data_IF_248721844025
#
_entry.id   IF_248721844025
#
_cell.length_a   1.000
_cell.length_b   1.000
_cell.length_c   1.000
_cell.angle_alpha   90.00
_cell.angle_beta   90.00
_cell.angle_gamma   90.00
#
_symmetry.space_group_name_H-M   'P 1'
#
loop_
_entity.id
_entity.type
_entity.pdbx_description
1 polymer ?
#
# COMPACT_ATOMS: atom_id res chain seq x y z
N UNK A 1 -70.80 -5.99 -19.19
CA UNK A 1 -69.74 -6.99 -19.41
C UNK A 1 -68.13 -5.74 -19.01
N UNK A 2 -67.87 -6.75 -17.77
CA UNK A 2 -66.42 -6.74 -17.49
C UNK A 2 -66.00 -5.28 -17.22
N UNK A 3 -65.44 -5.40 -15.56
CA UNK A 3 -64.15 -5.52 -15.86
C UNK A 3 -63.06 -4.08 -15.54
N UNK A 4 -62.31 -3.48 -14.70
CA UNK A 4 -61.19 -4.21 -13.64
C UNK A 4 -61.08 -2.62 -13.44
N UNK A 5 -61.39 -2.71 -11.90
CA UNK A 5 -60.41 -2.14 -11.16
C UNK A 5 -59.04 -2.56 -10.68
N UNK A 6 -57.98 -2.28 -10.47
CA UNK A 6 -57.32 -2.62 -10.01
C UNK A 6 -55.96 -1.91 -9.77
N UNK A 7 -55.50 -0.52 -9.47
CA UNK A 7 -54.23 -1.02 -8.24
C UNK A 7 -53.49 -1.53 -8.83
N UNK A 8 -52.36 -0.84 -8.70
CA UNK A 8 -51.06 -1.35 -9.00
C UNK A 8 -49.49 0.19 -7.98
N UNK A 9 -50.01 -0.25 -6.89
CA UNK A 9 -49.48 1.27 -5.72
C UNK A 9 -47.69 1.02 -6.46
N UNK A 10 -47.20 2.17 -6.17
CA UNK A 10 -45.83 2.55 -5.16
C UNK A 10 -44.75 1.26 -5.17
N UNK A 11 -44.35 1.93 -6.14
CA UNK A 11 -42.38 1.08 -6.22
C UNK A 11 -41.42 2.23 -6.06
N UNK A 12 -41.48 3.10 -4.91
CA UNK A 12 -40.24 3.71 -4.72
C UNK A 12 -39.83 3.10 -2.88
N UNK A 13 -38.98 2.19 -3.50
CA UNK A 13 -38.43 0.97 -2.84
C UNK A 13 -36.56 0.39 -2.73
N UNK A 14 -36.48 0.61 -4.03
CA UNK A 14 -35.14 -0.01 -3.91
C UNK A 14 -33.93 0.73 -3.77
N UNK A 15 -33.99 2.27 -4.04
CA UNK A 15 -33.06 2.65 -3.38
C UNK A 15 -32.65 3.64 -2.19
N UNK A 16 -33.20 3.21 -1.37
CA UNK A 16 -33.47 3.47 0.02
C UNK A 16 -32.53 2.32 1.25
N UNK A 17 -31.91 1.32 1.05
CA UNK A 17 -31.68 -0.14 1.55
C UNK A 17 -30.20 0.35 2.64
N UNK A 18 -29.04 1.20 1.15
CA UNK A 18 -27.96 1.25 1.46
C UNK A 18 -27.48 1.85 3.10
N UNK A 19 -28.14 2.79 3.76
CA UNK A 19 -28.00 4.09 4.57
C UNK A 19 -28.49 3.53 5.38
N UNK A 20 -28.85 2.08 5.82
CA UNK A 20 -29.44 1.70 6.98
C UNK A 20 -28.79 -0.08 7.62
N UNK A 21 -28.08 -0.42 6.61
CA UNK A 21 -26.69 -1.52 6.45
C UNK A 21 -25.74 -1.42 6.72
N UNK A 22 -24.85 -2.16 7.00
CA UNK A 22 -23.63 -2.40 6.94
C UNK A 22 -22.79 -3.73 7.08
N UNK A 23 -22.74 -4.31 5.70
CA UNK A 23 -21.87 -6.07 6.11
C UNK A 23 -20.76 -6.15 5.47
N UNK A 24 -20.15 -6.44 7.11
CA UNK A 24 -18.80 -5.71 7.91
C UNK A 24 -18.36 -7.47 8.27
N UNK A 25 -16.68 -7.57 7.98
CA UNK A 25 -15.84 -8.60 8.03
C UNK A 25 -14.84 -8.45 9.13
N UNK A 26 -15.01 -9.37 10.22
CA UNK A 26 -14.27 -9.18 11.19
C UNK A 26 -13.21 -10.29 11.44
N UNK A 27 -12.32 -10.16 11.42
CA UNK A 27 -10.98 -11.43 11.71
C UNK A 27 -11.44 -12.45 12.51
N UNK A 28 -11.48 -13.69 12.86
CA UNK A 28 -11.64 -14.43 13.88
C UNK A 28 -11.40 -13.92 15.28
N UNK A 29 -10.15 -13.58 15.79
CA UNK A 29 -9.47 -12.87 17.14
C UNK A 29 -10.05 -12.03 17.20
N UNK A 30 -11.27 -11.12 16.87
CA UNK A 30 -11.67 -10.09 16.76
C UNK A 30 -13.14 -10.09 17.85
N UNK A 31 -13.84 -11.18 16.76
CA UNK A 31 -14.76 -12.07 16.92
C UNK A 31 -15.12 -12.45 18.12
N UNK A 32 -13.84 -13.57 18.34
CA UNK A 32 -13.72 -14.45 19.52
C UNK A 32 -13.65 -13.25 20.73
N UNK A 33 -12.71 -12.11 20.59
CA UNK A 33 -12.44 -11.06 21.84
C UNK A 33 -13.67 -10.69 22.30
N UNK A 34 -14.99 -10.62 21.47
CA UNK A 34 -15.97 -10.30 22.05
C UNK A 34 -16.33 -8.94 21.53
N UNK A 35 -14.82 -8.29 21.12
CA UNK A 35 -15.33 -6.61 20.56
C UNK A 35 -16.34 -6.46 19.75
N UNK A 36 -16.84 -7.22 18.91
CA UNK A 36 -17.75 -6.85 17.72
C UNK A 36 -19.09 -7.64 18.46
N UNK A 37 -19.34 -8.15 19.43
CA UNK A 37 -20.56 -8.17 20.23
C UNK A 37 -20.27 -6.51 21.03
N UNK A 38 -19.36 -6.48 21.67
CA UNK A 38 -19.50 -5.01 22.38
C UNK A 38 -19.64 -3.75 21.35
N UNK A 39 -19.37 -3.44 20.03
CA UNK A 39 -19.49 -1.74 19.25
C UNK A 39 -20.50 -2.48 18.75
N UNK A 40 -20.83 -3.49 17.53
CA UNK A 40 -22.00 -3.29 17.02
C UNK A 40 -23.27 -2.74 17.54
N UNK A 41 -23.92 -3.37 18.97
CA UNK A 41 -24.78 -2.65 19.49
C UNK A 41 -25.16 -1.47 19.98
N UNK A 42 -24.21 -0.67 20.43
CA UNK A 42 -23.55 0.54 20.40
C UNK A 42 -23.86 1.66 19.50
N UNK A 43 -22.96 1.05 18.19
CA UNK A 43 -23.07 1.93 16.88
C UNK A 43 -24.23 1.49 16.77
N UNK A 44 -25.02 0.46 16.49
CA UNK A 44 -26.68 0.61 15.60
C UNK A 44 -27.77 1.27 16.76
N UNK A 45 -27.51 1.55 18.27
CA UNK A 45 -28.39 2.27 18.57
C UNK A 45 -28.73 2.94 18.21
N UNK A 46 -27.43 3.89 18.20
CA UNK A 46 -27.02 5.10 18.26
C UNK A 46 -27.41 5.96 16.48
N UNK A 47 -27.39 5.19 15.52
CA UNK A 47 -27.28 5.39 14.30
C UNK A 47 -28.18 4.99 13.31
N UNK A 48 -29.18 3.65 13.99
CA UNK A 48 -30.37 3.03 13.22
C UNK A 48 -29.46 2.16 11.82
N UNK A 49 -28.50 1.87 11.76
CA UNK A 49 -27.86 1.18 10.73
C UNK A 49 -27.55 -0.16 11.33
N UNK A 50 -28.14 -1.17 10.83
CA UNK A 50 -27.82 -2.64 11.35
C UNK A 50 -26.27 -2.84 11.02
N UNK A 51 -25.72 -3.55 12.02
CA UNK A 51 -24.15 -4.74 11.17
C UNK A 51 -24.85 -5.98 11.07
N UNK A 52 -23.77 -6.42 9.93
CA UNK A 52 -23.95 -7.31 9.68
C UNK A 52 -22.48 -7.99 9.42
N UNK A 53 -22.31 -9.75 9.87
CA UNK A 53 -21.07 -9.81 10.23
C UNK A 53 -20.88 -10.91 8.70
N UNK A 54 -19.94 -10.57 7.74
CA UNK A 54 -19.74 -11.60 7.01
C UNK A 54 -18.94 -12.69 7.22
N UNK A 55 -18.78 -13.38 6.60
CA UNK A 55 -18.46 -15.15 6.70
C UNK A 55 -16.62 -14.58 6.17
N UNK A 56 -16.98 -14.14 5.09
CA UNK A 56 -16.07 -13.82 3.57
C UNK A 56 -15.35 -12.41 3.98
N UNK A 57 -14.22 -11.79 4.00
CA UNK A 57 -13.64 -10.24 3.37
C UNK A 57 -14.29 -9.96 2.11
N UNK A 58 -14.54 -10.29 1.06
CA UNK A 58 -14.78 -10.35 -0.07
C UNK A 58 -16.34 -9.90 -0.43
N UNK A 59 -16.93 -10.16 0.62
CA UNK A 59 -18.45 -10.15 0.51
C UNK A 59 -19.23 -9.19 1.62
N UNK A 60 -17.94 -7.69 2.33
CA UNK A 60 -17.99 -7.06 3.00
C UNK A 60 -17.93 -5.50 2.78
N UNK A 61 -18.64 -4.53 3.15
CA UNK A 61 -18.61 -3.16 2.56
C UNK A 61 -17.33 -2.19 3.22
N UNK A 62 -17.14 -2.99 4.88
CA UNK A 62 -16.18 -2.70 5.50
C UNK A 62 -15.39 -4.19 5.91
N UNK A 63 -13.90 -3.93 5.93
CA UNK A 63 -13.11 -5.31 6.59
C UNK A 63 -12.55 -4.53 7.77
N UNK A 64 -12.04 -5.25 8.47
CA UNK A 64 -10.70 -5.59 9.03
C UNK A 64 -10.04 -6.19 9.28
N UNK A 65 -8.73 -5.97 9.22
CA UNK A 65 -7.31 -6.65 8.19
C UNK A 65 -6.16 -5.67 9.16
N UNK A 66 -5.15 -6.36 8.28
CA UNK A 66 -3.36 -5.70 8.35
C UNK A 66 -3.41 -4.39 6.91
N UNK A 67 -4.69 -4.25 6.43
CA UNK A 67 -4.57 -3.04 5.50
C UNK A 67 -5.85 -1.98 6.24
N UNK A 68 -5.26 -0.80 5.15
CA UNK A 68 -5.98 0.66 5.25
C UNK A 68 -5.97 1.55 6.00
N UNK A 69 -6.57 1.98 6.90
CA UNK A 69 -6.80 2.75 7.87
C UNK A 69 -6.79 2.34 9.27
N UNK A 70 -5.54 2.67 10.34
CA UNK A 70 -4.90 1.68 10.99
C UNK A 70 -6.30 2.90 12.22
N UNK A 71 -7.00 2.00 13.35
CA UNK A 71 -8.28 2.24 14.25
C UNK A 71 -7.52 1.96 15.62
N UNK A 72 -6.60 0.98 15.94
CA UNK A 72 -6.42 0.47 17.08
C UNK A 72 -5.18 -0.88 17.69
N UNK A 73 -4.76 -1.07 18.73
CA UNK A 73 -4.19 -1.50 18.72
C UNK A 73 -4.12 -3.09 20.03
N UNK A 74 -4.11 -4.01 19.53
CA UNK A 74 -4.71 -5.33 20.67
C UNK A 74 -4.66 -6.43 19.75
N UNK A 75 -4.35 -7.88 21.01
CA UNK A 75 -4.05 -9.05 20.22
C UNK A 75 -2.89 -9.09 19.71
N UNK A 76 -1.42 -8.53 19.99
CA UNK A 76 -0.61 -8.72 19.41
C UNK A 76 -0.84 -7.99 17.89
N UNK A 77 -0.93 -7.21 17.52
CA UNK A 77 -1.32 -6.31 16.06
C UNK A 77 -1.87 -5.13 16.42
N UNK A 78 -1.76 -4.31 15.13
CA UNK A 78 -2.86 -3.10 14.76
C UNK A 78 -3.75 -3.28 13.77
N UNK A 79 -4.68 -3.37 14.14
CA UNK A 79 -6.26 -3.79 13.33
C UNK A 79 -6.31 -2.00 12.37
N UNK A 80 -6.60 -2.67 10.70
CA UNK A 80 -6.91 -1.40 10.36
C UNK A 80 -8.36 -1.41 9.56
N UNK A 81 -8.75 -0.91 9.63
CA UNK A 81 -10.31 -0.64 8.56
C UNK A 81 -9.72 -0.67 6.92
N UNK A 82 -10.50 -1.16 5.87
CA UNK A 82 -10.62 -1.03 4.55
C UNK A 82 -11.68 -0.46 4.07
N UNK A 83 -12.44 0.01 3.76
CA UNK A 83 -13.79 0.95 3.22
C UNK A 83 -13.77 -0.32 1.70
N UNK A 84 -14.32 -1.20 1.42
CA UNK A 84 -14.41 -1.49 0.03
C UNK A 84 -15.04 -1.03 -1.23
N UNK A 85 -16.29 -0.17 -0.48
CA UNK A 85 -17.32 0.55 -1.31
C UNK A 85 -17.64 1.63 -0.97
N UNK A 86 -18.63 2.42 -1.24
CA UNK A 86 -19.13 4.32 -0.87
C UNK A 86 -20.56 4.13 0.00
N UNK A 87 -20.92 2.48 0.10
CA UNK A 87 -22.31 2.38 0.87
C UNK A 87 -22.85 3.43 2.23
N UNK A 88 -23.71 3.97 2.58
CA UNK A 88 -23.76 5.03 3.20
C UNK A 88 -23.45 4.59 4.41
N UNK A 89 -24.03 2.97 4.73
CA UNK A 89 -24.26 2.70 5.96
C UNK A 89 -22.68 2.34 6.46
N UNK A 90 -21.66 1.79 5.49
CA UNK A 90 -20.51 1.38 5.70
C UNK A 90 -19.70 2.87 6.29
N UNK A 91 -19.71 3.35 5.43
CA UNK A 91 -18.97 5.15 5.65
C UNK A 91 -19.57 5.55 6.86
N UNK A 92 -21.15 5.37 7.41
CA UNK A 92 -21.44 6.13 8.84
C UNK A 92 -20.32 4.99 9.91
N UNK A 93 -20.42 4.05 9.45
CA UNK A 93 -19.78 2.76 10.57
C UNK A 93 -17.94 3.09 10.90
N UNK A 94 -17.68 3.39 9.56
CA UNK A 94 -16.10 3.89 9.74
C UNK A 94 -15.62 5.24 10.07
N UNK A 95 -16.77 6.56 10.13
CA UNK A 95 -16.69 7.76 10.91
C UNK A 95 -17.15 7.28 11.99
N UNK A 96 -18.00 6.68 12.73
CA UNK A 96 -18.06 6.48 14.11
C UNK A 96 -16.74 5.28 14.66
N UNK A 97 -16.32 4.68 14.05
CA UNK A 97 -14.81 3.92 14.31
C UNK A 97 -13.77 5.01 14.63
N UNK A 98 -13.51 6.07 13.90
CA UNK A 98 -13.19 6.86 13.91
C UNK A 98 -13.18 8.04 14.83
N UNK A 99 -14.60 8.28 15.00
CA UNK A 99 -14.87 9.74 16.21
C UNK A 99 -14.18 9.01 17.97
N UNK A 100 -14.38 10.44 18.56
CA UNK A 100 -14.01 9.99 19.89
C UNK A 100 -14.63 8.96 20.29
N UNK A 101 -15.93 8.95 20.20
CA UNK A 101 -16.61 7.79 20.90
C UNK A 101 -16.69 6.81 20.00
N UNK A 102 -16.39 6.13 19.00
CA UNK A 102 -16.08 4.73 18.81
C UNK A 102 -14.35 4.53 19.34
N UNK A 103 -13.55 5.57 19.07
CA UNK A 103 -12.44 5.01 19.45
C UNK A 103 -12.13 4.65 21.33
N UNK A 104 -13.47 5.29 22.13
CA UNK A 104 -12.99 5.46 23.76
C UNK A 104 -13.99 4.09 23.73
N UNK A 105 -14.69 3.77 23.07
CA UNK A 105 -16.05 2.44 23.29
C UNK A 105 -14.89 1.21 23.13
N UNK A 106 -13.86 1.29 22.03
CA UNK A 106 -12.91 0.13 21.37
C UNK A 106 -12.21 -0.02 22.98
N UNK A 107 -11.48 1.01 23.13
CA UNK A 107 -10.19 1.31 24.15
C UNK A 107 -11.23 0.94 25.75
N UNK A 108 -12.55 1.31 25.58
CA UNK A 108 -13.04 0.98 27.30
C UNK A 108 -13.48 -0.50 26.84
N UNK A 109 -13.14 -1.51 26.11
CA UNK A 109 -13.34 -3.10 25.83
C UNK A 109 -12.28 -3.75 26.71
N UNK A 110 -12.69 -3.93 28.37
CA UNK A 110 -11.73 -4.54 29.62
C UNK A 110 -12.66 -6.17 29.41
N UNK A 111 -13.02 -6.96 29.03
CA UNK A 111 -13.10 -8.46 29.86
C UNK A 111 -12.25 -9.02 30.57
N UNK A 112 -13.28 -9.23 31.53
CA UNK A 112 -12.43 -9.60 32.91
C UNK A 112 -11.73 -8.36 33.71
N UNK A 113 -11.51 -7.11 33.11
CA UNK A 113 -11.39 -5.61 33.83
C UNK A 113 -10.38 -5.66 33.20
N UNK A 114 -9.48 -6.42 32.40
CA UNK A 114 -7.76 -5.30 31.68
C UNK A 114 -8.36 -5.24 30.67
N UNK A 115 -8.10 -3.60 30.07
CA UNK A 115 -8.10 -2.97 28.92
C UNK A 115 -7.59 -3.84 27.91
N UNK A 116 -7.89 -4.34 26.60
CA UNK A 116 -7.68 -5.24 25.03
C UNK A 116 -7.38 -4.88 24.64
N UNK A 117 -7.83 -3.24 23.77
CA UNK A 117 -7.77 -2.52 22.91
C UNK A 117 -7.16 -0.88 23.32
N UNK A 118 -5.59 -0.31 22.68
CA UNK A 118 -5.57 0.87 22.88
C UNK A 118 -5.72 1.51 21.84
N UNK A 119 -4.99 2.66 21.58
CA UNK A 119 -4.79 3.73 20.72
C UNK A 119 -4.02 2.88 19.51
N UNK A 120 -3.63 2.97 18.26
CA UNK A 120 -3.38 2.10 16.93
C UNK A 120 -1.84 2.85 17.62
N UNK A 121 -1.13 1.88 17.98
CA UNK A 121 0.37 2.05 17.70
C UNK A 121 1.16 1.91 16.45
N UNK A 122 1.84 3.23 16.06
CA UNK A 122 2.07 4.03 14.96
C UNK A 122 3.47 2.89 14.88
N UNK A 123 3.15 1.45 14.96
CA UNK A 123 4.44 1.21 14.17
C UNK A 123 4.81 1.37 13.00
N UNK A 124 5.36 2.69 12.84
CA UNK A 124 6.66 3.04 12.10
C UNK A 124 7.02 1.31 11.34
N UNK A 125 6.41 1.55 10.34
CA UNK A 125 6.89 0.49 9.44
C UNK A 125 8.58 0.00 9.08
N UNK A 126 8.91 -0.18 10.47
CA UNK A 126 10.66 -0.73 10.21
C UNK A 126 10.52 -1.56 8.89
N UNK A 127 10.76 -0.98 7.36
CA UNK A 127 11.48 -1.21 6.52
C UNK A 127 12.28 -1.55 6.78
N UNK A 128 13.07 -3.07 7.30
CA UNK A 128 13.32 -3.45 7.93
C UNK A 128 14.91 -2.69 6.74
N UNK A 129 16.22 -2.07 7.31
CA UNK A 129 17.16 -1.76 6.43
C UNK A 129 17.54 -2.72 6.67
N UNK A 130 17.22 -3.65 5.72
CA UNK A 130 18.19 -4.28 4.77
C UNK A 130 19.56 -3.78 4.91
N UNK A 131 20.27 -3.84 5.69
CA UNK A 131 21.87 -3.61 5.75
C UNK A 131 22.74 -4.42 4.71
N UNK A 132 22.69 -2.97 3.96
CA UNK A 132 22.98 -3.18 2.32
C UNK A 132 24.57 -3.21 2.26
N UNK A 133 25.24 -4.66 2.36
CA UNK A 133 26.20 -5.24 2.70
C UNK A 133 27.22 -5.28 1.63
N UNK A 134 26.89 -3.96 0.57
CA UNK A 134 27.91 -4.12 -0.91
C UNK A 134 28.86 -2.94 -0.49
N UNK A 135 29.41 -3.07 -1.56
CA UNK A 135 30.58 -1.70 -1.35
C UNK A 135 29.70 -0.62 -1.67
N UNK A 136 29.52 0.54 -1.56
CA UNK A 136 28.78 1.92 -1.64
C UNK A 136 30.16 3.07 -2.45
N UNK A 137 31.12 2.53 -2.24
CA UNK A 137 32.33 3.20 -2.93
C UNK A 137 32.57 2.73 -4.44
N UNK A 138 32.63 0.96 -4.39
CA UNK A 138 32.76 0.79 -5.55
C UNK A 138 31.22 0.71 -6.44
N UNK A 139 30.18 0.51 -5.72
CA UNK A 139 28.35 0.76 -6.46
C UNK A 139 28.54 2.30 -6.65
N UNK A 140 29.35 3.28 -6.35
CA UNK A 140 29.85 4.67 -6.82
C UNK A 140 30.05 4.70 -8.52
N UNK A 141 31.30 3.91 -8.44
CA UNK A 141 32.04 3.98 -9.06
C UNK A 141 31.08 3.23 -10.46
N UNK A 142 30.81 1.61 -10.56
CA UNK A 142 30.19 1.06 -11.14
C UNK A 142 28.67 1.96 -11.79
N UNK A 143 28.21 2.39 -10.60
CA UNK A 143 26.91 3.37 -11.23
C UNK A 143 27.61 4.63 -11.82
N UNK A 144 28.85 5.41 -11.79
CA UNK A 144 29.60 5.98 -12.73
C UNK A 144 29.94 5.34 -14.44
N UNK A 145 30.10 4.12 -14.05
CA UNK A 145 30.86 4.01 -15.64
C UNK A 145 29.82 3.17 -16.46
N UNK A 146 28.72 2.55 -15.77
CA UNK A 146 27.81 1.87 -16.34
C UNK A 146 26.55 2.72 -16.85
N UNK A 147 26.30 3.56 -16.10
CA UNK A 147 25.20 4.39 -16.16
C UNK A 147 24.86 5.73 -16.43
N UNK A 148 26.08 5.94 -15.90
CA UNK A 148 26.85 7.83 -15.93
C UNK A 148 26.36 8.57 -17.79
N UNK A 149 25.59 7.67 -18.65
CA UNK A 149 25.62 8.35 -19.80
C UNK A 149 24.10 8.54 -19.74
N UNK A 150 23.61 7.97 -19.19
CA UNK A 150 21.82 8.24 -19.79
C UNK A 150 21.89 8.84 -17.96
N UNK A 151 21.97 8.66 -17.06
CA UNK A 151 21.47 8.82 -15.67
C UNK A 151 22.52 9.85 -14.98
N UNK A 152 22.19 10.50 -14.38
CA UNK A 152 22.96 11.33 -13.28
C UNK A 152 23.27 10.74 -12.40
N UNK A 153 23.95 9.92 -11.92
CA UNK A 153 24.52 9.00 -11.16
C UNK A 153 25.65 9.67 -9.74
N UNK A 154 26.02 10.61 -10.21
CA UNK A 154 26.27 11.28 -9.23
C UNK A 154 26.43 13.06 -9.72
N UNK A 155 26.56 13.74 -8.18
CA UNK A 155 26.20 15.26 -8.75
C UNK A 155 27.74 15.67 -8.69
N UNK A 156 27.80 16.71 -9.74
CA UNK A 156 29.07 17.76 -10.05
C UNK A 156 30.67 16.61 -10.71
N UNK A 157 30.20 14.92 -10.25
CA UNK A 157 31.09 14.69 -11.45
C UNK A 157 30.58 14.76 -12.94
N UNK A 158 31.85 14.53 -13.54
CA UNK A 158 31.20 14.67 -15.46
C UNK A 158 30.72 13.51 -15.83
N UNK A 159 29.61 13.49 -16.14
CA UNK A 159 28.48 12.15 -16.82
C UNK A 159 27.21 13.25 -17.49
N UNK A 160 27.24 12.44 -18.43
CA UNK A 160 26.36 13.34 -20.21
C UNK A 160 24.72 13.20 -19.23
N UNK A 161 24.21 12.89 -18.05
CA UNK A 161 22.57 12.39 -17.87
C UNK A 161 21.83 13.08 -18.90
N UNK A 162 21.07 12.31 -19.85
CA UNK A 162 20.32 12.57 -20.50
C UNK A 162 19.18 13.28 -20.22
N UNK A 163 18.36 14.22 -19.97
CA UNK A 163 17.40 15.12 -19.33
C UNK A 163 16.32 14.54 -19.25
N UNK A 164 15.81 13.47 -20.02
CA UNK A 164 14.81 12.72 -20.50
C UNK A 164 14.56 11.16 -19.61
N UNK A 165 15.93 11.03 -18.86
CA UNK A 165 15.97 9.72 -18.25
C UNK A 165 16.04 10.41 -16.04
N UNK A 166 15.83 9.88 -15.71
CA UNK A 166 15.61 10.25 -14.52
C UNK A 166 16.54 10.11 -13.18
N UNK A 167 17.27 10.55 -12.82
CA UNK A 167 18.58 10.50 -11.81
C UNK A 167 18.10 9.95 -10.68
N UNK A 168 19.63 9.28 -10.35
CA UNK A 168 19.54 8.45 -9.35
C UNK A 168 18.84 8.95 -7.51
N UNK A 169 19.10 10.39 -7.56
CA UNK A 169 18.22 10.70 -6.57
C UNK A 169 16.82 11.07 -6.61
N UNK A 170 16.25 11.41 -8.10
CA UNK A 170 15.34 11.07 -8.24
C UNK A 170 14.72 9.63 -8.10
N UNK A 171 15.20 8.83 -8.83
CA UNK A 171 14.97 6.89 -8.44
C UNK A 171 14.74 6.53 -7.36
N UNK A 172 15.25 7.27 -6.09
CA UNK A 172 15.69 6.85 -4.65
C UNK A 172 14.26 7.38 -3.93
N UNK A 173 13.84 8.33 -4.54
CA UNK A 173 12.98 9.67 -3.88
C UNK A 173 11.59 8.11 -3.93
N UNK A 174 11.52 7.41 -4.81
CA UNK A 174 10.22 6.47 -4.79
C UNK A 174 10.14 5.45 -3.31
N UNK A 175 9.13 5.49 -3.25
CA UNK A 175 8.40 4.47 -2.25
C UNK A 175 9.00 3.25 -2.17
N UNK A 176 9.18 2.39 -3.43
CA UNK A 176 9.29 0.93 -3.88
C UNK A 176 10.80 1.02 -4.67
N UNK A 177 11.62 2.38 -4.31
CA UNK A 177 13.49 2.65 -5.26
C UNK A 177 13.87 1.00 -5.00
N UNK A 178 14.07 0.53 -3.51
CA UNK A 178 14.60 -0.90 -3.13
C UNK A 178 14.13 -1.97 -4.40
N UNK A 179 12.61 -2.48 -4.30
CA UNK A 179 12.84 -3.23 -5.14
C UNK A 179 13.20 -2.66 -6.62
N UNK A 180 12.57 -1.97 -7.11
CA UNK A 180 12.83 -1.52 -8.06
C UNK A 180 14.81 -1.55 -8.74
N UNK A 181 15.78 -1.26 -8.02
CA UNK A 181 16.92 -1.63 -8.25
C UNK A 181 16.92 -2.84 -8.11
N UNK A 182 16.35 -3.57 -6.55
CA UNK A 182 17.16 -5.19 -6.75
C UNK A 182 16.39 -6.02 -7.67
N UNK A 183 15.29 -5.59 -8.72
CA UNK A 183 14.63 -6.22 -9.65
C UNK A 183 15.02 -5.36 -10.79
N UNK A 184 16.46 -5.38 -10.99
CA UNK A 184 16.53 -4.56 -12.44
C UNK A 184 16.91 -5.72 -13.56
N UNK A 185 17.07 -6.64 -13.31
CA UNK A 185 17.22 -7.80 -14.44
C UNK A 185 16.00 -8.33 -14.61
N UNK A 186 14.82 -7.96 -13.91
CA UNK A 186 13.58 -8.78 -13.72
C UNK A 186 12.52 -7.76 -14.53
N UNK A 187 12.89 -6.27 -14.10
CA UNK A 187 11.97 -4.59 -14.48
C UNK A 187 12.67 -4.68 -15.91
N UNK A 188 13.99 -5.23 -16.34
CA UNK A 188 14.52 -5.17 -17.47
C UNK A 188 14.25 -3.67 -18.36
N UNK A 189 14.63 -2.58 -17.53
CA UNK A 189 14.17 -1.19 -18.11
C UNK A 189 14.85 -0.86 -19.56
N UNK A 190 15.63 -1.08 -19.36
CA UNK A 190 16.45 -0.95 -21.03
C UNK A 190 17.03 -2.65 -21.70
N UNK A 191 16.39 -3.26 -21.36
CA UNK A 191 16.56 -5.08 -22.30
C UNK A 191 17.12 -4.83 -23.14
N UNK A 192 17.05 -3.94 -24.20
CA UNK A 192 17.76 -3.72 -25.37
C UNK A 192 19.15 -3.78 -25.50
N UNK A 193 19.77 -2.97 -24.44
CA UNK A 193 21.44 -3.03 -24.03
C UNK A 193 22.20 -2.74 -22.94
N UNK A 194 21.38 -4.04 -21.84
CA UNK A 194 21.91 -4.16 -20.83
C UNK A 194 21.63 -5.69 -20.46
N UNK A 195 22.67 -6.63 -19.68
CA UNK A 195 22.98 -7.25 -19.98
C UNK A 195 23.62 -7.58 -18.17
N UNK A 196 22.98 -8.56 -17.98
CA UNK A 196 23.78 -9.08 -16.22
C UNK A 196 24.12 -10.35 -16.59
N UNK A 197 25.77 -10.59 -16.38
CA UNK A 197 26.54 -11.97 -16.45
C UNK A 197 25.78 -13.50 -15.99
N UNK A 198 25.56 -14.36 -16.31
CA UNK A 198 25.61 -14.83 -15.73
C UNK A 198 23.95 -15.21 -15.12
N UNK A 199 22.79 -14.11 -15.65
CA UNK A 199 21.44 -13.90 -15.35
C UNK A 199 20.78 -13.80 -16.24
N UNK A 200 21.13 -13.10 -17.64
CA UNK A 200 20.22 -12.79 -18.82
C UNK A 200 20.78 -13.04 -20.09
N UNK A 201 20.59 -14.12 -20.93
CA UNK A 201 20.26 -14.46 -21.91
C UNK A 201 20.91 -13.49 -22.88
N UNK A 202 22.28 -13.87 -23.60
CA UNK A 202 22.80 -12.97 -24.48
C UNK A 202 22.07 -12.47 -26.36
N UNK A 203 22.36 -10.78 -26.22
CA UNK A 203 21.36 -10.75 -27.50
C UNK A 203 20.62 -11.45 -28.67
N UNK A 204 20.06 -11.60 -29.23
CA UNK A 204 19.76 -12.35 -30.04
C UNK A 204 20.56 -11.95 -31.21
N UNK A 205 20.83 -12.81 -32.07
CA UNK A 205 22.03 -12.24 -33.36
C UNK A 205 21.17 -11.61 -34.61
N UNK A 206 19.96 -12.20 -34.65
CA UNK A 206 19.15 -11.08 -35.65
C UNK A 206 18.44 -9.79 -34.62
N UNK A 207 18.96 -9.48 -33.85
CA UNK A 207 18.36 -8.11 -32.91
C UNK A 207 19.90 -7.40 -31.75
N UNK A 208 20.63 -7.42 -32.53
CA UNK A 208 22.06 -6.97 -31.74
C UNK A 208 21.58 -5.74 -30.62
N UNK A 209 22.72 -5.20 -29.67
CA UNK A 209 22.16 -4.12 -29.14
C UNK A 209 22.36 -2.87 -30.17
N UNK A 210 21.26 -1.81 -30.27
CA UNK A 210 21.83 -0.58 -31.01
C UNK A 210 23.00 -0.10 -30.29
N UNK A 211 24.02 0.02 -29.28
CA UNK A 211 24.79 0.67 -28.91
C UNK A 211 25.14 -0.44 -27.90
N UNK A 212 26.72 0.58 -27.76
CA UNK A 212 27.55 -0.20 -26.97
C UNK A 212 27.19 -0.76 -25.08
N UNK A 213 27.05 -2.39 -25.06
CA UNK A 213 26.05 -2.74 -24.19
C UNK A 213 26.49 -2.13 -23.03
N UNK A 214 25.82 -2.20 -21.73
CA UNK A 214 26.38 -2.35 -20.16
C UNK A 214 25.92 -3.70 -19.41
N UNK A 215 27.24 -3.97 -19.64
CA UNK A 215 27.42 -5.51 -18.85
C UNK A 215 27.81 -5.03 -17.37
N UNK A 216 26.62 -5.53 -16.56
CA UNK A 216 26.77 -5.94 -15.32
C UNK A 216 27.00 -7.17 -14.63
N UNK A 217 27.67 -7.42 -13.12
CA UNK A 217 27.76 -8.71 -12.47
C UNK A 217 26.71 -8.46 -11.35
N UNK A 218 26.20 -9.71 -10.82
CA UNK A 218 25.42 -9.70 -9.48
C UNK A 218 26.29 -8.67 -8.41
N UNK A 219 27.52 -8.54 -7.86
CA UNK A 219 28.50 -7.79 -7.48
C UNK A 219 28.08 -6.55 -7.85
N UNK A 220 28.42 -6.25 -8.72
CA UNK A 220 28.09 -4.71 -9.49
C UNK A 220 26.79 -3.95 -9.07
N UNK A 221 25.77 -5.01 -9.15
CA UNK A 221 24.34 -4.39 -8.90
C UNK A 221 24.17 -4.53 -7.66
N UNK A 222 24.52 -5.57 -6.59
CA UNK A 222 24.61 -5.19 -5.07
C UNK A 222 25.49 -4.27 -4.65
N UNK A 223 27.00 -3.55 -4.91
CA UNK A 223 27.41 -2.27 -4.93
C UNK A 223 26.53 -1.31 -5.49
N UNK A 224 25.68 -1.03 -6.50
CA UNK A 224 24.83 0.13 -6.35
C UNK A 224 24.18 0.16 -5.84
N UNK A 225 23.46 -1.10 -5.65
CA UNK A 225 21.90 -0.93 -3.71
C UNK A 225 22.65 -0.19 -3.01
N UNK A 226 23.76 -0.68 -2.73
CA UNK A 226 24.35 -0.24 -1.56
C UNK A 226 24.48 1.47 -1.45
N UNK A 227 25.18 1.47 -2.40
CA UNK A 227 25.92 3.21 -3.23
C UNK A 227 24.71 3.95 -3.14
N UNK A 228 23.18 3.85 -4.16
CA UNK A 228 21.77 4.04 -3.84
C UNK A 228 21.22 4.42 -3.16
N UNK A 229 21.64 3.27 -1.32
CA UNK A 229 20.98 3.39 -0.32
C UNK A 229 21.23 4.46 0.40
N UNK A 230 22.42 5.08 0.17
CA UNK A 230 23.02 6.07 0.73
C UNK A 230 23.04 7.77 0.34
N UNK A 231 22.50 7.15 -0.68
CA UNK A 231 22.00 8.70 -1.41
C UNK A 231 20.53 9.49 -1.00
N UNK A 232 21.07 10.74 -0.69
CA UNK A 232 19.65 11.77 -0.32
C UNK A 232 18.80 11.65 -1.74
N UNK A 233 17.67 11.33 -1.27
CA UNK A 233 16.54 11.67 -2.46
C UNK A 233 16.61 13.26 -2.85
N UNK A 234 15.73 12.97 -4.39
CA UNK A 234 15.82 14.41 -4.70
C UNK A 234 14.69 15.13 -4.33
N UNK A 235 14.66 16.72 -3.92
CA UNK A 235 13.68 17.31 -3.36
C UNK A 235 13.03 17.51 -4.71
N UNK A 236 11.59 16.83 -4.79
CA UNK A 236 10.44 16.86 -5.64
C UNK A 236 9.22 18.01 -5.36
N UNK A 237 9.48 18.64 -4.25
CA UNK A 237 8.21 19.55 -3.96
C UNK A 237 7.06 18.42 -3.46
N UNK A 238 5.84 19.60 -2.81
CA UNK A 238 4.28 18.73 -2.79
C UNK A 238 4.42 18.16 -4.06
N UNK A 239 3.01 17.12 -3.65
CA UNK A 239 2.36 16.48 -4.41
C UNK A 239 1.80 17.51 -5.52
N UNK A 240 1.55 17.15 -6.59
CA UNK A 240 0.31 17.96 -7.50
C UNK A 240 -1.36 17.69 -6.98
N UNK A 241 -1.80 18.23 -6.36
CA UNK A 241 -3.11 18.64 -6.13
C UNK A 241 -3.99 19.28 -7.44
N UNK A 242 -4.77 18.40 -8.38
CA UNK A 242 -5.52 18.21 -8.94
C UNK A 242 -6.32 18.80 -9.29
N UNK A 243 -6.96 20.18 -9.82
CA UNK A 243 -8.08 20.77 -9.39
C UNK A 243 -9.18 20.30 -10.43
#
# INVERSE_FOLDING_TARGET
MRMLVLILALLPGLAMADDKRVVFYAPPALVESGLIKHIAPRFSLKTQVRVEIADDPDEADLVLGPDGRALFSGLGETWHMDLRNDAKGAQRFANWLTSDVGRRTVQGFAPGGETLFTEPQVQERVVAKVEMTGDAIAGQEASWAKCGRCHVTERGRGGFGIGSTPSFYVMRGFEDWQARFAGFYVLKPHAAFTQLEGVTDPFPIDRPSPIAPIELTLDDLEAILAYVAVLDPADLGEPLNHQ
#
